data_IF_524844263416
#
_entry.id   IF_524844263416
#
_cell.length_a   1.000
_cell.length_b   1.000
_cell.length_c   1.000
_cell.angle_alpha   90.00
_cell.angle_beta   90.00
_cell.angle_gamma   90.00
#
_symmetry.space_group_name_H-M   'P 1'
#
loop_
_entity.id
_entity.type
_entity.pdbx_description
1 polymer ?
#
# COMPACT_ATOMS: atom_id res chain seq x y z
N UNK A 1 24.82 -5.75 2.64
CA UNK A 1 25.39 -5.17 4.12
C UNK A 1 24.07 -4.01 3.39
N UNK A 2 23.39 -4.00 4.48
CA UNK A 2 21.94 -3.52 4.77
C UNK A 2 23.03 -1.62 5.20
N UNK A 3 22.15 -0.92 3.84
CA UNK A 3 23.04 0.28 3.95
C UNK A 3 21.58 1.06 4.84
N UNK A 4 21.63 0.66 6.11
CA UNK A 4 20.64 1.94 6.70
C UNK A 4 21.40 3.36 6.95
N UNK A 5 20.35 4.14 6.24
CA UNK A 5 20.68 5.64 6.87
C UNK A 5 19.82 6.18 7.96
N UNK A 6 20.44 6.64 8.99
CA UNK A 6 19.86 7.19 10.26
C UNK A 6 19.26 8.20 9.89
N UNK A 7 17.86 8.88 10.25
CA UNK A 7 17.59 10.24 10.02
C UNK A 7 16.84 10.82 11.31
N UNK A 8 16.85 12.08 11.60
CA UNK A 8 15.65 12.39 12.46
C UNK A 8 14.37 12.51 12.36
N UNK A 9 13.07 12.39 12.86
CA UNK A 9 11.91 11.88 12.59
C UNK A 9 11.36 13.50 12.37
N UNK A 10 11.97 14.74 12.63
CA UNK A 10 11.61 16.11 12.05
C UNK A 10 12.22 16.15 10.65
N UNK A 11 12.97 15.94 10.35
CA UNK A 11 13.45 15.94 8.80
C UNK A 11 12.77 14.57 8.30
N UNK A 12 12.38 13.57 8.54
CA UNK A 12 11.97 12.46 7.67
C UNK A 12 10.63 12.58 7.43
N UNK A 13 9.71 13.89 8.36
CA UNK A 13 8.39 14.35 8.38
C UNK A 13 8.21 14.84 7.11
N UNK A 14 9.19 16.30 6.87
CA UNK A 14 9.65 17.03 6.30
C UNK A 14 10.29 16.30 4.81
N UNK A 15 11.12 15.50 4.29
CA UNK A 15 11.70 14.36 3.15
C UNK A 15 10.54 13.68 3.24
N UNK A 16 9.54 13.34 3.43
CA UNK A 16 8.90 11.74 3.43
C UNK A 16 9.06 10.92 1.91
N UNK A 17 8.21 11.67 1.19
CA UNK A 17 8.45 11.26 -0.07
C UNK A 17 9.14 11.35 -0.75
N UNK A 18 10.60 11.95 -0.76
CA UNK A 18 11.83 11.77 -1.51
C UNK A 18 12.73 10.12 -0.38
N UNK A 19 12.07 10.19 0.49
CA UNK A 19 12.80 8.92 1.39
C UNK A 19 12.00 7.96 0.55
N UNK A 20 10.75 7.84 0.51
CA UNK A 20 10.32 6.59 -0.67
C UNK A 20 10.87 6.38 -2.03
N UNK A 21 10.99 7.50 -2.31
CA UNK A 21 11.59 7.25 -3.97
C UNK A 21 12.95 6.75 -3.72
N UNK A 22 13.94 7.32 -2.72
CA UNK A 22 15.19 6.52 -2.34
C UNK A 22 15.22 4.85 -1.88
N UNK A 23 13.96 4.69 -0.90
CA UNK A 23 13.90 3.28 -0.86
C UNK A 23 13.29 2.18 -2.06
N UNK A 24 12.09 3.12 -3.08
CA UNK A 24 11.91 2.55 -3.74
C UNK A 24 12.83 1.98 -4.92
N UNK A 25 13.25 3.09 -5.43
CA UNK A 25 14.30 3.26 -7.03
C UNK A 25 15.83 2.39 -6.55
N UNK A 26 16.17 3.58 -5.04
CA UNK A 26 17.40 3.14 -4.78
C UNK A 26 17.91 1.87 -4.14
N UNK A 27 16.75 1.36 -3.51
CA UNK A 27 16.80 0.22 -2.57
C UNK A 27 18.03 0.61 -1.01
N UNK A 28 17.64 1.70 -0.60
CA UNK A 28 17.76 2.57 0.32
C UNK A 28 16.95 1.94 1.27
N UNK A 29 17.22 1.64 2.85
CA UNK A 29 16.25 1.90 3.98
C UNK A 29 16.69 3.05 5.32
N UNK A 30 15.96 3.50 5.59
CA UNK A 30 16.25 4.60 6.22
C UNK A 30 15.59 4.05 8.16
N UNK A 31 16.55 4.50 9.00
CA UNK A 31 16.23 4.35 10.62
C UNK A 31 15.74 5.63 10.86
N UNK A 32 14.67 5.42 11.33
CA UNK A 32 14.44 7.28 11.74
C UNK A 32 14.25 6.97 13.70
N UNK A 33 14.80 8.32 14.15
CA UNK A 33 14.93 8.51 15.23
C UNK A 33 14.15 9.60 15.56
N UNK A 34 14.07 9.89 16.52
CA UNK A 34 13.61 10.55 17.79
C UNK A 34 14.14 10.70 19.31
N UNK A 35 14.65 12.23 19.34
CA UNK A 35 15.35 12.35 20.78
C UNK A 35 16.45 11.05 20.63
N UNK A 36 17.22 10.88 19.61
CA UNK A 36 17.96 10.31 19.35
C UNK A 36 18.02 8.35 19.43
N UNK A 37 16.47 8.02 19.81
CA UNK A 37 15.56 6.59 20.24
C UNK A 37 15.27 5.96 18.50
N UNK A 38 15.82 5.10 18.17
CA UNK A 38 14.87 4.58 16.75
C UNK A 38 13.77 4.36 17.27
N UNK A 39 12.97 4.99 16.18
CA UNK A 39 11.17 4.83 16.69
C UNK A 39 10.75 3.98 15.25
N UNK A 40 11.08 3.83 14.37
CA UNK A 40 10.79 3.32 12.87
C UNK A 40 11.71 2.97 12.00
N UNK A 41 11.33 1.78 11.10
CA UNK A 41 12.36 1.94 9.96
C UNK A 41 11.47 1.86 8.78
N UNK A 42 12.38 2.48 7.59
CA UNK A 42 11.42 2.46 6.20
C UNK A 42 12.25 1.58 5.14
N UNK A 43 11.92 0.66 5.25
CA UNK A 43 12.62 -0.25 4.02
C UNK A 43 11.69 -1.10 2.92
N UNK A 44 12.31 -0.89 1.91
CA UNK A 44 11.28 -1.83 0.50
C UNK A 44 10.64 -3.12 0.87
N UNK A 45 9.87 -3.10 0.49
CA UNK A 45 9.25 -4.73 1.05
C UNK A 45 9.75 -6.00 0.69
N UNK A 46 10.70 -6.61 1.91
CA UNK A 46 11.17 -8.25 1.67
C UNK A 46 10.03 -8.47 0.74
N UNK A 47 10.70 -9.35 -0.23
CA UNK A 47 9.95 -10.20 -1.09
C UNK A 47 9.43 -11.73 0.06
N UNK A 48 8.85 -11.57 0.60
CA UNK A 48 9.08 -12.69 1.82
C UNK A 48 7.30 -12.93 1.95
N UNK A 49 6.55 -11.98 1.47
CA UNK A 49 5.18 -11.95 1.40
C UNK A 49 4.56 -11.45 -0.14
N UNK A 50 4.60 -12.81 -0.47
CA UNK A 50 4.08 -13.16 -1.79
C UNK A 50 2.47 -12.19 -1.27
N UNK A 51 2.61 -11.19 -2.72
CA UNK A 51 1.71 -9.96 -3.02
C UNK A 51 0.08 -10.18 -2.42
N UNK A 52 0.21 -10.41 -0.65
CA UNK A 52 -1.22 -10.11 0.02
C UNK A 52 -1.43 -8.89 -1.10
N UNK A 53 -2.82 -9.19 -1.44
CA UNK A 53 -3.73 -7.95 -2.32
C UNK A 53 -3.68 -6.95 -1.50
N UNK A 54 -3.61 -5.78 -2.19
CA UNK A 54 -3.56 -4.24 -1.64
C UNK A 54 -4.13 -3.79 -0.72
N UNK A 55 -5.78 -4.60 -0.59
CA UNK A 55 -6.72 -4.37 0.51
C UNK A 55 -6.02 -5.62 1.57
N UNK A 56 -5.17 -5.99 1.90
CA UNK A 56 -4.46 -6.46 2.86
C UNK A 56 -3.33 -5.99 4.11
N UNK A 57 -3.14 -4.87 2.89
CA UNK A 57 -2.13 -4.15 3.62
C UNK A 57 -2.73 -2.79 4.25
N UNK A 58 -4.16 -3.04 4.36
CA UNK A 58 -4.44 -1.66 4.31
C UNK A 58 -4.68 -1.85 5.87
N UNK A 59 -4.90 -3.24 6.34
CA UNK A 59 -4.90 -3.46 7.89
C UNK A 59 -6.62 -3.12 8.06
N UNK A 60 -7.39 -2.51 7.56
CA UNK A 60 -8.39 -1.76 8.13
C UNK A 60 -9.84 -3.29 7.69
N UNK A 61 -9.50 -4.34 7.07
CA UNK A 61 -10.46 -5.60 6.47
C UNK A 61 -10.58 -7.31 7.07
N UNK A 62 -9.74 -6.92 8.18
CA UNK A 62 -9.38 -8.31 8.87
C UNK A 62 -10.58 -8.74 9.19
N UNK A 63 -11.51 -8.56 9.56
CA UNK A 63 -12.79 -8.71 9.65
C UNK A 63 -14.05 -8.55 8.80
N UNK A 64 -14.06 -8.59 7.02
CA UNK A 64 -14.79 -8.76 6.26
C UNK A 64 -14.22 -9.62 5.33
N UNK A 65 -15.26 -11.22 5.40
CA UNK A 65 -15.45 -12.14 4.65
C UNK A 65 -15.16 -12.31 3.68
N UNK A 66 -13.83 -11.52 3.06
CA UNK A 66 -13.29 -11.58 1.27
C UNK A 66 -14.07 -12.48 0.21
N UNK A 67 -14.44 -13.28 0.84
CA UNK A 67 -15.44 -14.38 -0.22
C UNK A 67 -16.60 -13.70 -0.97
N UNK A 68 -17.60 -12.80 0.46
CA UNK A 68 -19.02 -12.56 0.49
C UNK A 68 -18.57 -10.87 -0.68
N UNK A 69 -17.44 -10.08 -0.58
CA UNK A 69 -16.88 -9.02 -1.08
C UNK A 69 -16.76 -9.51 -2.60
N UNK A 70 -15.88 -10.56 -2.68
CA UNK A 70 -15.66 -10.83 -3.99
C UNK A 70 -16.94 -11.49 -4.74
N UNK A 71 -17.89 -12.40 -4.15
CA UNK A 71 -19.06 -12.79 -4.35
C UNK A 71 -19.82 -11.18 -5.26
N UNK A 72 -20.26 -10.17 -4.12
CA UNK A 72 -21.22 -9.04 -4.82
C UNK A 72 -20.20 -8.68 -5.34
N UNK A 73 -18.84 -8.14 -6.49
CA UNK A 73 -18.19 -7.72 -7.25
C UNK A 73 -18.71 -7.95 -8.28
N UNK A 74 -17.94 -9.72 -8.06
CA UNK A 74 -19.08 -10.34 -9.35
C UNK A 74 -20.23 -10.55 -9.81
N UNK A 75 -21.18 -10.35 -8.59
CA UNK A 75 -22.62 -10.31 -9.28
C UNK A 75 -22.82 -8.38 -9.83
N UNK A 76 -22.67 -7.76 -9.29
CA UNK A 76 -22.58 -6.29 -10.03
C UNK A 76 -21.78 -6.16 -10.96
N UNK A 77 -20.61 -7.06 -11.37
CA UNK A 77 -20.29 -7.10 -12.92
C UNK A 77 -21.05 -7.82 -13.50
N UNK A 78 -21.68 -8.93 -13.62
CA UNK A 78 -22.75 -10.02 -14.26
C UNK A 78 -23.82 -9.09 -14.62
N UNK A 79 -24.45 -7.97 -13.85
CA UNK A 79 -25.41 -7.42 -13.77
C UNK A 79 -25.34 -6.42 -15.53
N UNK A 80 -24.10 -5.71 -15.16
CA UNK A 80 -24.02 -4.26 -16.29
C UNK A 80 -23.47 -5.05 -17.82
N UNK A 81 -23.60 -6.58 -18.03
CA UNK A 81 -23.31 -7.30 -18.91
C UNK A 81 -25.19 -7.20 -19.47
N UNK A 82 -26.10 -7.50 -18.78
CA UNK A 82 -27.53 -7.37 -18.85
C UNK A 82 -27.97 -6.55 -19.36
N UNK A 83 -27.38 -5.16 -18.43
CA UNK A 83 -27.87 -3.46 -18.75
C UNK A 83 -27.35 -3.07 -20.39
N UNK A 84 -27.91 -3.76 -21.43
CA UNK A 84 -27.84 -3.28 -22.88
C UNK A 84 -28.73 -1.89 -22.56
N UNK A 85 -27.96 -1.04 -22.14
CA UNK A 85 -28.90 0.66 -22.43
C UNK A 85 -29.12 0.79 -23.49
N UNK A 86 -30.16 0.43 -23.62
CA UNK A 86 -30.65 1.38 -25.42
C UNK A 86 -30.33 2.64 -25.21
N UNK A 87 -29.43 2.94 -25.84
CA UNK A 87 -29.48 4.10 -26.11
C UNK A 87 -30.30 5.23 -27.06
N UNK A 88 -31.13 5.96 -26.19
CA UNK A 88 -32.07 6.56 -27.08
C UNK A 88 -32.00 7.66 -28.34
N UNK A 89 -32.14 7.09 -29.70
CA UNK A 89 -31.34 7.96 -30.45
C UNK A 89 -33.09 9.09 -30.86
N UNK A 90 -32.00 10.16 -30.44
CA UNK A 90 -32.18 11.61 -30.69
C UNK A 90 -31.16 12.43 -31.40
#
# INVERSE_FOLDING_TARGET
>A
MDNITFIDASKARTDFFKILDWVYFNDKSFLIKKAGIPVAEITKPRSLLKRKNILEFAGAWSDIDNKKILSMIYEGRKDRVHLKRKVPDF
#
